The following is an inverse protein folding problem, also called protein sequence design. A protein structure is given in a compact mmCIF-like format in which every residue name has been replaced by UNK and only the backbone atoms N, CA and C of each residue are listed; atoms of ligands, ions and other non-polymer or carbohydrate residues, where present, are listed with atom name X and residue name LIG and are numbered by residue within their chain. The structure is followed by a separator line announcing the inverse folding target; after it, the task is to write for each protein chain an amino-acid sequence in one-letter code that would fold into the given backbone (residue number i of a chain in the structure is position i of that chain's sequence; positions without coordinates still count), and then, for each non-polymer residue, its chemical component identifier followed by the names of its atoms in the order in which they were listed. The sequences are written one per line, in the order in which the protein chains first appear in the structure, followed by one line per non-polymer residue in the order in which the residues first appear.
data_IF_048355469720
#
_entry.id   IF_048355469720
#
_cell.length_a   1.000
_cell.length_b   1.000
_cell.length_c   1.000
_cell.angle_alpha   90.00
_cell.angle_beta   90.00
_cell.angle_gamma   90.00
#
_symmetry.space_group_name_H-M   'P 1'
#
loop_
_entity.id
_entity.type
_entity.pdbx_description
1 polymer ?
#
# COMPACT_ATOMS: atom_id res chain seq x y z
N UNK A 1 3.62 -18.36 -3.16
CA UNK A 1 3.96 -16.79 -2.22
C UNK A 1 2.13 -16.62 -2.56
N UNK A 2 1.07 -16.08 -1.90
CA UNK A 2 -0.04 -15.74 -1.88
C UNK A 2 -0.02 -14.28 -2.23
N UNK A 3 0.57 -13.27 -2.01
CA UNK A 3 0.78 -11.90 -2.25
C UNK A 3 2.27 -11.42 -1.59
N UNK A 4 2.63 -10.21 -2.02
CA UNK A 4 3.90 -9.55 -1.85
C UNK A 4 3.91 -7.96 -1.15
N UNK A 5 4.76 -7.90 -0.83
CA UNK A 5 4.52 -6.31 -0.54
C UNK A 5 6.38 -5.78 -0.51
N UNK A 6 6.38 -4.37 -1.05
CA UNK A 6 7.77 -4.11 -1.38
C UNK A 6 9.26 -4.32 -0.17
N UNK A 7 10.19 -4.29 -0.76
CA UNK A 7 11.19 -4.82 -0.11
C UNK A 7 11.61 -3.89 1.19
N UNK A 8 11.26 -2.72 0.79
CA UNK A 8 11.15 -1.64 2.03
C UNK A 8 9.95 -1.15 2.78
N UNK A 9 8.86 -2.11 2.53
CA UNK A 9 7.39 -2.14 2.82
C UNK A 9 7.59 -2.93 4.38
N UNK A 10 7.18 -2.55 5.59
CA UNK A 10 6.76 -3.34 6.63
C UNK A 10 5.53 -4.06 6.30
N UNK A 11 5.03 -4.73 7.03
CA UNK A 11 3.92 -5.49 7.78
C UNK A 11 3.34 -6.54 7.46
N UNK A 12 1.96 -7.05 7.59
CA UNK A 12 1.75 -8.77 7.65
C UNK A 12 1.98 -9.67 6.25
N UNK A 13 2.57 -10.35 6.27
CA UNK A 13 2.43 -10.84 4.84
C UNK A 13 1.94 -12.63 5.45
N UNK A 14 0.87 -12.94 4.60
CA UNK A 14 0.55 -14.35 4.33
C UNK A 14 1.60 -15.65 3.37
N UNK A 15 1.94 -16.42 3.80
CA UNK A 15 2.45 -17.34 3.28
C UNK A 15 1.48 -18.81 3.51
N UNK A 16 1.14 -19.51 2.27
CA UNK A 16 0.59 -20.77 2.23
C UNK A 16 1.62 -21.87 2.45
N UNK A 17 1.66 -22.85 2.75
CA UNK A 17 2.68 -24.01 3.13
C UNK A 17 2.37 -25.26 2.61
N UNK A 18 1.35 -25.08 1.82
CA UNK A 18 1.33 -26.20 0.57
C UNK A 18 0.47 -25.58 -0.93
N UNK A 19 0.69 -26.20 -1.88
CA UNK A 19 0.53 -25.87 -3.17
C UNK A 19 -0.95 -25.72 -3.31
N UNK A 20 -2.21 -26.14 -2.85
CA UNK A 20 -3.53 -25.94 -2.27
C UNK A 20 -3.56 -24.96 -1.40
N UNK A 21 -2.97 -24.80 -0.79
CA UNK A 21 -3.46 -23.63 -0.09
C UNK A 21 -3.10 -22.22 -0.41
N UNK A 22 -2.40 -21.97 -1.17
CA UNK A 22 -1.93 -21.06 -2.14
C UNK A 22 -2.57 -20.77 -2.85
N UNK A 23 -3.15 -22.05 -3.74
CA UNK A 23 -4.18 -21.52 -4.81
C UNK A 23 -5.48 -21.57 -4.20
N UNK A 24 -6.29 -21.69 -3.24
CA UNK A 24 -7.41 -21.51 -2.85
C UNK A 24 -7.36 -19.34 -1.99
N UNK A 25 -6.25 -19.16 -1.53
CA UNK A 25 -5.86 -17.97 -1.33
C UNK A 25 -5.63 -16.86 -2.20
N UNK A 26 -5.13 -17.54 -3.35
CA UNK A 26 -4.99 -16.79 -4.77
C UNK A 26 -5.86 -16.21 -5.36
N UNK A 27 -7.27 -17.75 -5.59
CA UNK A 27 -8.46 -17.52 -5.93
C UNK A 27 -9.55 -16.49 -5.13
N UNK A 28 -8.98 -16.12 -3.38
CA UNK A 28 -9.30 -15.02 -2.74
C UNK A 28 -9.19 -13.77 -3.23
N UNK A 29 -7.84 -13.50 -3.53
CA UNK A 29 -7.62 -12.76 -3.99
C UNK A 29 -7.72 -12.22 -4.98
N UNK A 30 -7.85 -12.90 -6.12
CA UNK A 30 -8.57 -12.62 -7.71
C UNK A 30 -10.07 -12.52 -7.21
N UNK A 31 -10.66 -12.82 -6.27
CA UNK A 31 -12.04 -12.63 -6.37
C UNK A 31 -12.25 -11.40 -5.38
N UNK A 32 -11.30 -10.85 -5.08
CA UNK A 32 -11.17 -9.33 -3.95
C UNK A 32 -12.08 -9.57 -2.58
N UNK A 33 -12.11 -11.07 -2.83
CA UNK A 33 -12.46 -11.68 -1.11
C UNK A 33 -10.96 -11.62 0.09
N UNK A 34 -10.19 -11.07 0.00
CA UNK A 34 -8.87 -10.69 0.63
C UNK A 34 -8.85 -9.17 0.77
N UNK A 35 -9.01 -8.82 1.93
CA UNK A 35 -8.87 -7.39 2.19
C UNK A 35 -7.26 -7.11 2.67
N UNK A 36 -6.81 -5.95 2.04
CA UNK A 36 -5.01 -5.49 2.66
C UNK A 36 -5.11 -3.90 2.95
N UNK A 37 -5.13 -3.84 3.93
CA UNK A 37 -5.30 -1.95 4.89
C UNK A 37 -4.00 -1.84 4.86
N UNK A 38 -3.21 -0.84 4.39
CA UNK A 38 -1.95 -0.31 4.80
C UNK A 38 -2.54 1.05 5.87
N UNK A 39 -1.04 1.52 6.43
CA UNK A 39 -0.70 2.83 6.94
C UNK A 39 -0.03 3.63 6.25
N UNK A 40 -0.46 4.71 5.83
CA UNK A 40 1.06 5.49 4.95
C UNK A 40 1.20 6.87 5.42
N UNK A 41 2.62 7.30 5.69
CA UNK A 41 2.40 8.73 5.56
C UNK A 41 2.95 9.35 4.78
N UNK A 42 2.48 10.37 4.82
CA UNK A 42 2.83 11.48 3.57
C UNK A 42 3.13 12.33 3.80
N UNK A 43 3.66 13.37 2.40
CA UNK A 43 4.03 14.85 2.32
C UNK A 43 2.56 15.59 2.33
N UNK A 44 1.98 16.59 2.96
CA UNK A 44 0.74 17.09 2.92
C UNK A 44 1.01 18.57 3.61
N UNK A 45 2.31 19.61 3.23
CA UNK A 45 2.20 20.43 3.88
C UNK A 45 1.23 21.89 3.75
N UNK A 46 0.44 21.69 2.53
CA UNK A 46 -0.22 23.21 2.13
C UNK A 46 -1.96 22.25 2.75
N UNK A 47 -1.60 21.29 3.29
CA UNK A 47 -3.47 20.44 3.74
C UNK A 47 -4.38 20.18 2.64
N UNK A 48 -3.96 19.93 1.63
CA UNK A 48 -4.78 19.96 0.33
C UNK A 48 -5.07 18.59 0.15
N UNK A 49 -4.67 17.60 0.24
CA UNK A 49 -5.03 16.08 0.32
C UNK A 49 -6.58 16.33 1.24
N UNK A 50 -7.20 15.69 0.08
CA UNK A 50 -8.72 15.49 0.41
C UNK A 50 -8.91 14.57 1.36
N UNK A 51 -10.06 14.24 2.49
CA UNK A 51 -10.13 13.34 3.40
C UNK A 51 -10.55 12.37 3.44
N UNK A 52 -10.70 11.88 2.04
CA UNK A 52 -10.73 10.70 1.31
C UNK A 52 -10.78 10.68 -0.50
N UNK A 53 -10.17 9.73 -1.04
CA UNK A 53 -10.70 9.39 -2.63
C UNK A 53 -10.19 8.55 -2.62
N UNK A 54 -10.07 8.17 -4.01
CA UNK A 54 -10.09 6.98 -4.73
C UNK A 54 -8.59 7.11 -6.22
N UNK A 55 -8.00 6.52 -5.94
CA UNK A 55 -7.02 6.95 -7.10
C UNK A 55 -6.86 5.90 -8.16
N UNK A 56 -7.80 5.94 -9.12
CA UNK A 56 -7.82 5.08 -10.32
C UNK A 56 -6.90 5.72 -11.12
N UNK A 57 -5.79 4.92 -11.69
CA UNK A 57 -4.81 5.19 -12.44
C UNK A 57 -3.92 4.34 -12.79
N UNK A 58 -3.88 3.78 -14.42
CA UNK A 58 -3.11 2.58 -14.97
C UNK A 58 -1.66 2.79 -14.38
N UNK A 59 -0.70 1.31 -13.81
CA UNK A 59 0.37 1.17 -13.50
C UNK A 59 0.88 0.93 -14.92
N UNK A 60 2.10 1.59 -15.08
CA UNK A 60 3.40 0.63 -15.91
C UNK A 60 4.60 0.81 -15.15
N UNK A 61 5.77 0.12 -16.26
CA UNK A 61 6.91 -0.10 -16.33
C UNK A 61 7.22 1.55 -16.43
N UNK A 62 8.23 2.43 -15.60
CA UNK A 62 8.71 3.57 -15.76
C UNK A 62 10.18 3.44 -16.98
N UNK A 63 9.56 3.97 -18.40
CA UNK A 63 10.99 3.89 -19.54
C UNK A 63 11.96 4.46 -19.41
N UNK A 64 12.26 5.30 -18.65
CA UNK A 64 13.15 5.48 -17.85
C UNK A 64 14.72 4.75 -16.83
N UNK A 65 13.51 4.03 -15.97
CA UNK A 65 13.75 3.23 -14.86
C UNK A 65 13.24 2.26 -14.48
N UNK A 66 13.38 1.22 -14.91
CA UNK A 66 12.85 -0.39 -14.83
C UNK A 66 12.36 -0.68 -13.16
N UNK A 67 13.69 -0.18 -12.26
CA UNK A 67 12.91 -0.57 -11.43
C UNK A 67 12.02 0.30 -10.45
N UNK A 68 11.21 1.29 -11.50
CA UNK A 68 10.48 2.02 -11.22
C UNK A 68 9.04 1.68 -11.69
N UNK A 69 8.19 2.36 -11.09
CA UNK A 69 6.27 2.15 -11.88
C UNK A 69 6.17 3.70 -12.00
N UNK A 70 5.51 4.20 -12.71
CA UNK A 70 4.16 5.16 -13.51
C UNK A 70 3.35 5.14 -13.68
N UNK A 71 2.63 6.15 -13.45
CA UNK A 71 1.25 5.94 -13.59
C UNK A 71 1.46 6.36 -15.51
N UNK A 72 0.77 5.32 -16.42
CA UNK A 72 0.94 5.00 -17.63
C UNK A 72 -0.82 4.48 -18.27
N UNK A 73 -1.37 5.39 -18.84
CA UNK A 73 -2.61 5.38 -19.38
C UNK A 73 -2.75 4.51 -20.85
N UNK A 74 -1.18 4.16 -21.53
CA UNK A 74 -1.65 3.64 -22.87
C UNK A 74 -1.32 2.07 -22.29
N UNK A 75 -0.06 1.90 -21.50
CA UNK A 75 0.23 0.49 -21.96
C UNK A 75 0.13 -0.23 -20.17
N UNK A 76 -0.49 0.37 -19.00
CA UNK A 76 -0.29 0.44 -17.96
C UNK A 76 -1.47 -0.50 -17.68
N UNK A 77 -1.38 -1.41 -16.25
CA UNK A 77 -2.43 -2.28 -15.87
C UNK A 77 -2.86 -1.38 -15.08
N UNK A 78 -4.65 -1.79 -15.08
CA UNK A 78 -5.60 -1.09 -14.25
C UNK A 78 -5.15 -0.96 -12.78
N UNK A 79 -5.07 -0.18 -12.10
CA UNK A 79 -4.53 0.14 -10.83
C UNK A 79 -5.79 0.62 -9.87
N UNK A 80 -6.01 0.60 -8.77
CA UNK A 80 -7.70 0.85 -7.46
C UNK A 80 -6.98 1.61 -6.18
N UNK A 81 -6.66 2.14 -5.83
CA UNK A 81 -6.45 2.45 -4.29
C UNK A 81 -6.99 3.93 -3.87
N UNK A 82 -7.85 3.13 -2.76
CA UNK A 82 -8.74 4.09 -1.86
C UNK A 82 -7.57 4.54 -0.88
N UNK A 83 -7.75 5.72 -0.29
CA UNK A 83 -6.88 6.26 1.10
C UNK A 83 -8.28 7.10 1.76
N UNK A 84 -8.25 7.49 3.20
CA UNK A 84 -9.17 8.06 3.93
C UNK A 84 -7.57 8.74 4.86
N UNK A 85 -7.52 10.26 5.31
CA UNK A 85 -6.61 11.07 6.35
C UNK A 85 -7.30 10.39 7.30
N UNK A 86 -6.44 9.83 8.29
CA UNK A 86 -6.81 9.57 9.80
C UNK A 86 -6.35 10.60 10.48
N UNK A 87 -5.51 11.53 10.58
CA UNK A 87 -4.61 12.64 10.99
C UNK A 87 -3.90 13.61 10.46
N UNK A 88 -3.50 14.57 10.56
CA UNK A 88 -2.53 15.91 10.47
C UNK A 88 -1.38 15.92 11.68
N UNK A 89 -0.44 16.23 10.80
CA UNK A 89 0.67 16.47 12.22
C UNK A 89 1.09 17.40 10.69
N UNK A 90 1.98 18.80 11.65
CA UNK A 90 2.29 19.88 10.72
C UNK A 90 2.55 19.31 8.98
N UNK A 91 3.09 19.57 8.53
CA UNK A 91 3.38 19.06 7.21
C UNK A 91 3.05 17.55 6.60
N UNK A 92 2.43 16.82 7.29
CA UNK A 92 2.39 15.38 7.15
C UNK A 92 0.75 15.24 7.36
N UNK A 93 0.52 14.07 6.56
CA UNK A 93 -0.83 13.07 7.23
C UNK A 93 -0.61 11.53 7.17
N UNK A 94 -1.30 11.18 8.10
CA UNK A 94 -1.72 9.67 8.16
C UNK A 94 -2.75 9.45 7.62
N UNK A 95 -2.16 8.64 6.70
CA UNK A 95 -3.78 7.88 5.77
C UNK A 95 -3.90 6.09 6.23
N UNK A 96 -5.00 5.83 6.27
CA UNK A 96 -5.36 4.39 5.43
C UNK A 96 -5.48 4.30 4.27
N UNK A 97 -5.06 3.18 3.60
CA UNK A 97 -5.22 2.93 2.38
C UNK A 97 -5.52 1.66 2.28
N UNK A 98 -6.56 1.09 1.17
CA UNK A 98 -7.34 -0.08 1.14
C UNK A 98 -7.15 -0.32 -0.12
N UNK A 99 -6.60 -1.59 -0.79
CA UNK A 99 -6.33 -2.38 -2.00
C UNK A 99 -7.33 -2.76 -2.63
N UNK A 100 -7.99 -2.20 -4.04
CA UNK A 100 -8.69 -3.08 -5.21
C UNK A 100 -7.66 -4.07 -5.49
N UNK A 101 -6.47 -3.20 -6.36
CA UNK A 101 -5.65 -3.94 -6.95
C UNK A 101 -4.49 -4.47 -6.19
N UNK A 102 -3.11 -5.21 -7.43
CA UNK A 102 -1.72 -5.09 -6.22
C UNK A 102 -0.91 -5.16 -7.20
N UNK A 103 -0.73 -3.77 -7.85
CA UNK A 103 0.55 -4.10 -8.80
C UNK A 103 1.79 -3.67 -7.78
N UNK A 104 3.27 -3.73 -8.44
CA UNK A 104 4.15 -3.39 -7.89
C UNK A 104 4.38 -1.87 -7.98
N UNK A 105 4.63 -1.20 -6.45
CA UNK A 105 4.73 0.09 -5.87
C UNK A 105 3.90 0.85 -6.32
N UNK A 106 2.24 0.14 -6.17
CA UNK A 106 1.52 0.37 -6.45
C UNK A 106 0.94 1.91 -5.37
N UNK A 107 0.82 1.74 -4.31
CA UNK A 107 0.48 2.82 -3.24
C UNK A 107 1.60 3.82 -3.37
N UNK A 108 2.40 3.33 -3.43
CA UNK A 108 3.58 4.28 -3.59
C UNK A 108 3.88 5.09 -4.57
N UNK A 109 3.22 4.67 -5.64
CA UNK A 109 3.05 5.79 -7.28
C UNK A 109 1.87 6.62 -7.27
N UNK A 110 0.40 6.00 -6.96
CA UNK A 110 -0.73 6.75 -7.02
C UNK A 110 -0.61 7.69 -5.80
N UNK A 111 0.00 7.91 -4.97
CA UNK A 111 0.12 8.88 -3.83
C UNK A 111 1.50 9.80 -4.23
N UNK A 112 2.05 9.93 -4.99
CA UNK A 112 3.50 10.68 -5.89
C UNK A 112 2.93 11.45 -6.90
N UNK A 113 2.02 10.64 -7.58
CA UNK A 113 1.25 11.28 -8.70
C UNK A 113 0.49 12.13 -8.66
N UNK A 114 -0.23 12.47 -7.16
CA UNK A 114 -1.21 13.28 -6.59
C UNK A 114 -0.49 14.11 -5.80
N UNK A 115 1.00 14.21 -5.95
CA UNK A 115 1.66 14.87 -5.22
C UNK A 115 2.10 15.22 -3.37
N UNK A 116 1.92 13.88 -2.96
CA UNK A 116 1.70 13.45 -1.77
C UNK A 116 2.45 12.52 -1.66
N UNK A 117 3.83 11.90 -1.80
CA UNK A 117 4.69 11.31 -1.66
C UNK A 117 4.86 10.51 -0.18
N UNK A 118 5.14 9.37 -0.80
CA UNK A 118 5.41 9.05 1.28
C UNK A 118 6.41 8.97 1.34
N UNK A 119 6.57 9.51 2.97
CA UNK A 119 7.98 9.87 3.68
C UNK A 119 9.08 8.44 3.73
N UNK A 120 10.29 9.03 3.45
CA UNK A 120 11.22 7.68 3.16
C UNK A 120 11.03 6.90 1.86
N UNK A 121 10.39 7.52 1.16
CA UNK A 121 10.39 6.50 -0.50
C UNK A 121 11.65 6.77 -1.29
N UNK A 122 12.56 5.96 -1.20
CA UNK A 122 13.75 6.36 -1.74
C UNK A 122 13.53 6.40 -3.16
N UNK A 123 12.79 5.88 -4.03
CA UNK A 123 12.23 6.11 -5.28
C UNK A 123 11.40 7.34 -5.64
N UNK A 124 9.97 7.47 -4.69
CA UNK A 124 9.57 8.46 -5.42
C UNK A 124 9.26 9.91 -4.48
N UNK A 125 10.27 9.72 -3.78
CA UNK A 125 10.79 10.93 -2.66
C UNK A 125 11.85 11.08 -2.12
N UNK A 126 13.02 11.09 -3.25
CA UNK A 126 14.17 10.91 -2.83
C UNK A 126 15.02 12.04 -2.03
N UNK A 127 14.28 13.07 -2.07
CA UNK A 127 15.05 14.36 -1.49
C UNK A 127 14.70 14.09 0.38
N UNK A 128 13.62 13.19 0.39
CA UNK A 128 13.41 13.01 1.92
C UNK A 128 14.42 12.25 2.62
N UNK A 129 14.54 12.87 4.00
CA UNK A 129 15.49 11.94 4.68
C UNK A 129 14.97 11.40 5.39
N UNK A 130 13.96 10.94 5.91
CA UNK A 130 13.45 10.03 6.62
C UNK A 130 13.85 7.91 6.43
N UNK A 131 14.52 7.82 7.35
CA UNK A 131 15.30 6.74 7.80
C UNK A 131 15.03 5.49 6.79
N UNK A 132 13.55 5.57 6.97
CA UNK A 132 12.53 4.21 5.93
C UNK A 132 11.43 4.66 5.06
N UNK A 133 10.83 4.19 4.48
CA UNK A 133 10.06 3.76 3.99
C UNK A 133 8.63 4.00 4.69
N UNK A 134 7.90 4.61 4.85
CA UNK A 134 6.97 4.75 6.17
C UNK A 134 5.18 4.03 5.44
N UNK A 135 5.46 3.04 4.70
CA UNK A 135 4.68 2.66 4.46
C UNK A 135 4.25 0.86 4.56
N UNK A 136 3.55 0.73 5.69
CA UNK A 136 3.09 -0.62 6.62
C UNK A 136 1.35 -1.43 6.43
N UNK A 137 1.84 -2.62 6.15
CA UNK A 137 0.60 -3.46 5.92
C UNK A 137 0.03 -3.98 7.20
N UNK A 138 -1.13 -2.89 7.46
CA UNK A 138 -1.38 -3.19 9.08
C UNK A 138 -1.85 -4.25 9.31
N UNK A 139 -3.33 -4.62 8.41
CA UNK A 139 -4.21 -5.47 8.52
C UNK A 139 -4.09 -6.03 6.94
N UNK A 140 -4.64 -7.66 7.23
CA UNK A 140 -4.89 -8.44 6.36
C UNK A 140 -6.29 -9.31 7.03
N UNK A 141 -7.13 -9.02 6.15
CA UNK A 141 -8.82 -10.09 6.27
C UNK A 141 -8.53 -11.17 5.11
N UNK A 142 -8.75 -12.51 5.40
CA UNK A 142 -9.19 -13.51 4.36
C UNK A 142 -9.79 -14.37 5.19
N UNK A 143 -10.03 -15.39 4.08
CA UNK A 143 -11.09 -16.33 4.54
C UNK A 143 -10.20 -17.55 5.26
N UNK A 144 -10.36 -18.52 6.33
CA UNK A 144 -9.34 -19.48 6.40
C UNK A 144 -9.58 -20.73 5.35
N UNK A 145 -8.45 -21.32 4.64
CA UNK A 145 -8.94 -22.46 3.83
C UNK A 145 -9.35 -23.87 4.45
N UNK A 146 -10.28 -24.56 4.27
CA UNK A 146 -10.58 -25.59 4.69
C UNK A 146 -11.92 -25.37 5.78
N UNK A 147 -11.66 -24.54 6.99
CA UNK A 147 -12.71 -23.98 7.45
C UNK A 147 -13.63 -23.08 7.20
N UNK A 148 -13.44 -22.11 6.25
CA UNK A 148 -14.35 -21.10 6.14
C UNK A 148 -14.39 -20.02 6.82
N UNK A 149 -13.85 -19.79 8.52
CA UNK A 149 -14.08 -19.13 9.17
C UNK A 149 -13.28 -17.21 8.91
N UNK A 150 -13.69 -16.25 8.55
CA UNK A 150 -13.23 -15.40 8.66
C UNK A 150 -11.86 -15.15 9.59
N UNK A 151 -10.78 -14.58 9.29
CA UNK A 151 -9.62 -14.25 9.63
C UNK A 151 -9.14 -12.64 9.42
N UNK A 152 -8.73 -12.49 10.46
CA UNK A 152 -8.19 -10.88 10.92
C UNK A 152 -7.04 -11.29 11.43
N UNK A 153 -5.68 -10.79 10.72
CA UNK A 153 -4.07 -10.59 11.19
C UNK A 153 -3.65 -9.24 11.25
N UNK A 154 -3.44 -8.81 12.13
CA UNK A 154 -3.07 -6.94 12.39
C UNK A 154 -1.20 -7.51 13.12
N UNK A 155 -0.32 -6.38 11.78
CA UNK A 155 0.99 -6.05 12.69
C UNK A 155 1.19 -4.99 13.31
N UNK A 156 1.50 -4.77 14.46
CA UNK A 156 1.90 -3.81 15.35
C UNK A 156 2.26 -2.82 14.41
N UNK A 157 2.02 -1.16 14.53
CA UNK A 157 2.87 -0.33 13.66
C UNK A 157 4.60 0.15 14.34
N UNK A 158 5.28 0.46 12.92
CA UNK A 158 6.34 -0.13 13.65
C UNK A 158 6.59 1.74 14.48
N UNK A 159 7.96 1.65 15.90
CA UNK A 159 8.18 3.03 16.23
C UNK A 159 8.14 4.20 15.35
N UNK A 160 8.86 3.89 14.00
CA UNK A 160 9.37 5.04 13.04
C UNK A 160 8.15 5.88 12.96
N UNK A 161 6.91 5.28 13.17
CA UNK A 161 5.49 5.89 12.53
C UNK A 161 4.98 6.66 13.80
N UNK A 162 5.45 6.34 15.03
CA UNK A 162 5.22 7.11 16.24
C UNK A 162 5.24 8.73 16.38
N UNK A 163 5.90 9.13 15.84
CA UNK A 163 6.20 10.47 15.68
C UNK A 163 4.92 11.53 14.88
N UNK A 164 4.33 10.76 14.28
CA UNK A 164 3.42 11.14 12.88
C UNK A 164 1.90 10.99 14.12
N UNK A 165 1.88 9.97 14.59
CA UNK A 165 0.34 9.13 15.27
C UNK A 165 0.14 10.03 16.08
N UNK A 166 0.59 10.78 16.82
CA UNK A 166 -0.02 11.45 18.02
C UNK A 166 -0.33 12.79 17.85
#
# INVERSE_FOLDING_TARGET
MVHRIDEATSGVLLIGKTPIVIGILNRQLSQKKMARQYIAIVNDPEHELAEHATINSPIGVDPENDRQRCVDYINGLSAITHYRVLSRKGATAVLAVDLETGRTHQIRVHLASIGHPILGDPLYNPTDTTPRLLLHGQTLRYTEPYTDQPRTVTAPVPDAFEPYLS
#
